data_IF_974708927181
#
_entry.id   IF_974708927181
#
_cell.length_a   1.000
_cell.length_b   1.000
_cell.length_c   1.000
_cell.angle_alpha   90.00
_cell.angle_beta   90.00
_cell.angle_gamma   90.00
#
_symmetry.space_group_name_H-M   'P 1'
#
loop_
_entity.id
_entity.type
_entity.pdbx_description
1 polymer ?
#
# COMPACT_ATOMS: atom_id res chain seq x y z
N UNK A 1 6.16 -3.73 3.77
CA UNK A 1 6.29 -2.42 4.50
C UNK A 1 5.66 -1.10 4.88
N UNK A 2 4.34 -1.66 4.58
CA UNK A 2 3.29 -1.12 5.52
C UNK A 2 3.32 -1.21 7.01
N UNK A 3 3.21 -2.35 7.47
CA UNK A 3 3.21 -2.51 8.91
C UNK A 3 4.43 -2.37 9.60
N UNK A 4 5.76 -2.54 9.13
CA UNK A 4 6.89 -1.86 9.59
C UNK A 4 7.15 0.13 9.69
N UNK A 5 6.29 0.16 8.30
CA UNK A 5 6.32 1.55 8.82
C UNK A 5 5.36 2.52 9.48
N UNK A 6 4.32 1.87 9.94
CA UNK A 6 3.35 1.93 10.88
C UNK A 6 4.09 1.72 12.56
N UNK A 7 4.66 0.77 12.09
CA UNK A 7 4.87 0.61 13.86
C UNK A 7 5.97 1.38 14.28
N UNK A 8 7.07 1.77 13.06
CA UNK A 8 8.34 2.86 13.59
C UNK A 8 7.61 3.82 13.62
N UNK A 9 6.39 4.68 12.83
CA UNK A 9 6.03 5.62 13.18
C UNK A 9 5.17 5.83 14.51
N UNK A 10 4.84 4.92 14.74
CA UNK A 10 3.91 4.77 16.20
C UNK A 10 4.84 5.19 17.17
N UNK A 11 6.00 4.25 17.07
CA UNK A 11 7.21 4.08 18.12
C UNK A 11 7.48 5.68 18.25
N UNK A 12 8.09 6.37 17.06
CA UNK A 12 8.57 7.95 17.29
C UNK A 12 7.13 8.48 17.20
N UNK A 13 6.21 8.33 17.91
CA UNK A 13 5.24 9.07 18.58
C UNK A 13 4.34 9.91 17.62
N UNK A 14 4.27 9.74 16.41
CA UNK A 14 3.66 10.44 14.87
C UNK A 14 2.13 9.88 15.57
N UNK A 15 1.35 11.26 15.19
CA UNK A 15 -0.42 10.90 15.08
C UNK A 15 -1.11 10.20 14.82
N UNK A 16 -1.95 8.93 14.71
CA UNK A 16 -2.53 7.54 14.23
C UNK A 16 -3.29 8.59 12.60
N UNK A 17 -3.16 9.75 12.71
CA UNK A 17 -3.24 9.77 11.17
C UNK A 17 -2.18 9.85 10.31
N UNK A 18 -1.05 10.23 10.55
CA UNK A 18 0.13 10.17 9.90
C UNK A 18 0.57 9.14 10.00
N UNK A 19 0.46 8.10 10.83
CA UNK A 19 1.02 7.05 10.47
C UNK A 19 0.04 6.13 9.83
N UNK A 20 -0.74 6.26 9.49
CA UNK A 20 -1.96 5.54 8.77
C UNK A 20 -1.67 6.08 7.28
N UNK A 21 -1.52 7.16 6.81
CA UNK A 21 -1.47 7.98 5.86
C UNK A 21 0.08 7.06 5.17
N UNK A 22 1.09 7.12 6.32
CA UNK A 22 2.80 6.78 6.10
C UNK A 22 2.75 5.73 5.64
N UNK A 23 1.88 4.53 6.52
CA UNK A 23 1.94 3.14 6.35
C UNK A 23 1.06 2.60 4.87
N UNK A 24 -0.18 3.63 4.57
CA UNK A 24 -1.03 3.02 3.63
C UNK A 24 -0.20 3.55 2.23
N UNK A 25 0.40 4.91 2.12
CA UNK A 25 1.62 4.49 1.44
C UNK A 25 2.74 3.90 1.28
N UNK A 26 3.38 3.04 1.99
CA UNK A 26 4.34 2.31 2.31
C UNK A 26 3.69 1.37 1.89
N UNK A 27 2.45 0.96 2.25
CA UNK A 27 1.97 -0.70 1.59
C UNK A 27 1.52 -0.36 0.20
N UNK A 28 1.48 0.69 -0.45
CA UNK A 28 0.91 0.55 -1.58
C UNK A 28 1.58 0.18 -2.72
N UNK A 29 1.18 -0.54 -3.72
CA UNK A 29 1.66 -0.76 -5.00
C UNK A 29 1.93 -0.01 -6.49
N UNK A 30 2.17 0.28 -7.21
CA UNK A 30 2.74 1.00 -8.47
C UNK A 30 1.76 0.69 -9.32
N UNK A 31 0.72 1.69 -9.58
CA UNK A 31 -0.46 1.62 -10.69
C UNK A 31 0.48 1.71 -12.17
N UNK A 32 0.57 2.63 -12.30
CA UNK A 32 0.94 3.13 -13.39
C UNK A 32 2.54 2.79 -13.86
N UNK A 33 3.26 2.95 -12.64
CA UNK A 33 4.73 2.73 -13.21
C UNK A 33 5.10 1.02 -13.51
N UNK A 34 4.24 0.31 -12.84
CA UNK A 34 4.46 -1.10 -13.17
C UNK A 34 4.00 -1.66 -14.40
N UNK A 35 2.45 -0.94 -14.91
CA UNK A 35 2.28 -1.74 -16.49
C UNK A 35 3.65 -0.66 -17.49
N UNK A 36 3.47 0.58 -17.42
CA UNK A 36 5.15 1.50 -17.98
C UNK A 36 6.13 0.33 -17.78
N UNK A 37 6.76 -0.34 -17.38
CA UNK A 37 8.09 -1.05 -16.88
C UNK A 37 7.60 -2.17 -17.69
N UNK A 38 6.70 -3.31 -17.55
CA UNK A 38 5.76 -4.34 -18.28
C UNK A 38 6.12 -4.04 -19.88
N UNK A 39 5.52 -2.75 -20.60
CA UNK A 39 5.60 -2.39 -21.41
C UNK A 39 6.93 -1.77 -22.56
N UNK A 40 8.00 -1.26 -21.38
CA UNK A 40 9.48 -0.83 -21.97
C UNK A 40 10.09 -2.73 -22.17
N UNK A 41 10.01 -3.32 -21.34
CA UNK A 41 10.43 -4.61 -20.95
C UNK A 41 10.38 -5.40 -21.73
N UNK A 42 8.65 -6.00 -21.95
CA UNK A 42 7.92 -7.32 -22.76
C UNK A 42 6.95 -6.43 -24.05
N UNK A 43 7.55 -5.69 -24.89
CA UNK A 43 6.77 -4.79 -25.96
C UNK A 43 5.66 -5.75 -26.50
N UNK A 44 5.74 -7.45 -26.75
CA UNK A 44 4.59 -8.48 -26.76
C UNK A 44 3.90 -8.77 -26.11
N UNK A 45 3.85 -8.25 -24.70
CA UNK A 45 3.02 -8.72 -23.61
C UNK A 45 1.97 -7.82 -23.84
N UNK A 46 0.77 -9.03 -23.75
CA UNK A 46 -0.56 -8.48 -23.82
C UNK A 46 -1.11 -7.40 -23.16
N UNK A 47 -1.76 -6.04 -23.43
CA UNK A 47 -1.95 -4.81 -22.92
C UNK A 47 -2.94 -4.79 -21.63
N UNK A 48 -3.71 -5.73 -22.26
CA UNK A 48 -5.31 -5.95 -21.19
C UNK A 48 -4.78 -7.00 -20.38
N UNK A 49 -3.88 -7.81 -20.39
CA UNK A 49 -3.26 -8.37 -18.94
C UNK A 49 -2.83 -7.68 -17.83
N UNK A 50 -1.86 -6.70 -18.09
CA UNK A 50 -0.82 -6.27 -17.09
C UNK A 50 -1.67 -5.00 -16.77
N UNK A 51 -2.83 -4.48 -17.68
CA UNK A 51 -3.19 -3.38 -17.35
C UNK A 51 -4.80 -3.54 -16.61
N UNK A 52 -5.14 -4.50 -17.03
CA UNK A 52 -6.00 -5.54 -16.04
C UNK A 52 -5.45 -5.91 -14.44
N UNK A 53 -4.55 -6.51 -14.67
CA UNK A 53 -3.92 -7.04 -13.18
C UNK A 53 -3.67 -5.54 -12.55
N UNK A 54 -2.98 -4.84 -13.11
CA UNK A 54 -3.01 -3.58 -11.79
C UNK A 54 -3.77 -2.69 -11.81
N UNK A 55 -4.76 -2.35 -12.55
CA UNK A 55 -6.25 -0.91 -12.01
C UNK A 55 -7.10 -1.92 -12.16
N UNK A 56 -7.05 -3.07 -12.21
CA UNK A 56 -8.73 -3.65 -12.36
C UNK A 56 -8.59 -4.89 -11.37
N UNK A 57 -7.40 -5.41 -10.60
CA UNK A 57 -7.21 -5.85 -9.32
C UNK A 57 -6.85 -5.83 -8.47
N UNK A 58 -5.09 -5.07 -8.29
CA UNK A 58 -4.49 -4.71 -7.59
C UNK A 58 -4.90 -3.57 -6.80
N UNK A 59 -5.09 -2.59 -7.70
CA UNK A 59 -5.69 -1.29 -7.57
C UNK A 59 -7.01 -1.15 -6.42
N UNK A 60 -8.13 -1.86 -6.73
CA UNK A 60 -9.21 -1.82 -5.91
C UNK A 60 -9.26 -2.91 -4.78
N UNK A 61 -8.11 -4.20 -4.50
CA UNK A 61 -7.72 -4.78 -3.36
C UNK A 61 -7.38 -3.89 -2.70
N UNK A 62 -6.13 -2.99 -2.85
CA UNK A 62 -5.60 -2.36 -2.24
C UNK A 62 -6.72 -0.96 -1.71
N UNK A 63 -7.30 -1.13 -2.53
CA UNK A 63 -8.50 0.44 -1.90
C UNK A 63 -9.64 -0.47 -0.57
N UNK A 64 -10.08 -1.45 -1.16
CA UNK A 64 -11.04 -2.39 -0.03
C UNK A 64 -10.37 -3.01 0.74
N UNK A 65 -9.44 -3.36 0.35
CA UNK A 65 -9.02 -4.49 1.37
C UNK A 65 -7.93 -3.83 2.37
N UNK A 66 -6.34 -3.52 1.85
CA UNK A 66 -5.02 -3.00 2.07
C UNK A 66 -5.48 -1.78 3.06
N UNK A 67 -5.98 -0.60 2.48
CA UNK A 67 -6.52 0.89 3.36
C UNK A 67 -6.83 0.35 4.57
N UNK A 68 -8.42 0.03 4.54
CA UNK A 68 -8.82 -0.67 6.20
C UNK A 68 -7.70 -1.29 6.71
N UNK A 69 -6.95 -2.67 6.36
CA UNK A 69 -5.84 -3.64 7.08
C UNK A 69 -5.20 -2.34 7.25
N UNK A 70 -4.38 -1.78 6.78
CA UNK A 70 -3.39 -0.38 7.42
C UNK A 70 -3.98 0.37 8.32
N UNK A 71 -5.06 0.54 8.22
CA UNK A 71 -5.97 1.11 9.47
C UNK A 71 -5.46 0.29 11.13
N UNK A 72 -6.61 -0.47 10.67
CA UNK A 72 -6.44 -1.59 11.71
C UNK A 72 -4.95 -2.05 12.41
N UNK A 73 -3.81 -2.01 10.84
CA UNK A 73 -2.49 -2.12 11.97
C UNK A 73 -1.94 -0.88 12.41
N UNK A 74 -2.09 0.08 12.43
CA UNK A 74 -1.97 1.36 12.85
C UNK A 74 -2.44 1.74 14.32
N UNK A 75 -3.67 1.35 14.45
CA UNK A 75 -4.49 0.96 15.54
C UNK A 75 -4.04 -0.21 16.50
N UNK A 76 -3.97 -1.22 15.90
CA UNK A 76 -2.76 -1.94 17.18
C UNK A 76 -1.45 -2.14 17.26
N UNK A 77 -0.80 -1.51 16.70
CA UNK A 77 0.49 -0.45 16.64
C UNK A 77 0.30 0.48 18.32
N UNK A 78 -0.68 1.66 18.11
CA UNK A 78 -1.05 2.55 18.92
C UNK A 78 -1.58 1.62 20.15
N UNK A 79 -2.25 0.50 20.46
CA UNK A 79 -2.67 -0.17 21.49
C UNK A 79 -1.36 -0.67 22.48
N UNK A 80 -0.72 -1.43 21.21
CA UNK A 80 0.29 -1.72 22.16
C UNK A 80 1.28 -1.29 22.57
N UNK A 81 1.76 0.10 21.64
CA UNK A 81 2.54 1.24 22.62
C UNK A 81 2.12 1.89 23.65
N UNK A 82 0.75 1.73 23.75
CA UNK A 82 0.05 2.79 24.78
C UNK A 82 0.13 4.09 24.33
N UNK A 83 -0.27 4.45 23.12
CA UNK A 83 0.35 5.87 22.28
C UNK A 83 -1.41 5.72 21.64
#
# INVERSE_FOLDING_TARGET
HGTIATGLATFAGLPVGSVFVLGAVAASASYIDAPAAVRATFPEANPGIYLTSSLGITFPFMLVLGIPLIYQITLFWAAVLGV
#
